data_IF_265588812831
#
_entry.id   IF_265588812831
#
_cell.length_a   1.000
_cell.length_b   1.000
_cell.length_c   1.000
_cell.angle_alpha   90.00
_cell.angle_beta   90.00
_cell.angle_gamma   90.00
#
_symmetry.space_group_name_H-M   'P 1'
#
loop_
_entity.id
_entity.type
_entity.pdbx_description
1 polymer ?
#
# COMPACT_ATOMS: atom_id res chain seq x y z
N UNK A 1 -16.27 22.23 -2.15
CA UNK A 1 -16.67 20.51 -2.19
C UNK A 1 -15.64 19.72 -1.83
N UNK A 2 -14.75 20.01 -2.93
CA UNK A 2 -13.40 18.61 -2.82
C UNK A 2 -12.54 18.83 -1.53
N UNK A 3 -12.63 20.10 -1.30
CA UNK A 3 -11.99 19.93 0.69
C UNK A 3 -12.72 19.30 1.91
N UNK A 4 -13.95 19.74 1.09
CA UNK A 4 -14.82 19.60 2.23
C UNK A 4 -15.22 17.84 2.33
N UNK A 5 -14.88 17.14 0.84
CA UNK A 5 -15.34 15.56 1.24
C UNK A 5 -14.21 14.56 1.17
N UNK A 6 -13.05 15.38 0.70
CA UNK A 6 -11.22 15.25 1.29
C UNK A 6 -11.83 14.68 3.10
N UNK A 7 -11.52 16.04 3.78
CA UNK A 7 -12.03 16.10 4.99
C UNK A 7 -13.07 15.04 5.81
N UNK A 8 -14.07 14.80 5.34
CA UNK A 8 -15.31 13.83 5.69
C UNK A 8 -14.53 12.56 5.62
N UNK A 9 -14.04 12.25 4.33
CA UNK A 9 -13.39 10.78 4.00
C UNK A 9 -12.40 10.53 5.28
N UNK A 10 -11.77 11.37 5.65
CA UNK A 10 -10.89 11.19 6.18
C UNK A 10 -10.75 10.96 7.61
N UNK A 11 -11.75 11.92 8.12
CA UNK A 11 -12.06 11.77 9.46
C UNK A 11 -12.84 10.42 9.84
N UNK A 12 -13.81 9.83 8.75
CA UNK A 12 -14.24 8.56 9.21
C UNK A 12 -13.38 7.40 8.99
N UNK A 13 -12.30 7.81 8.06
CA UNK A 13 -11.12 6.64 8.39
C UNK A 13 -10.49 6.65 9.78
N UNK A 14 -10.08 8.23 10.03
CA UNK A 14 -9.64 8.60 11.34
C UNK A 14 -9.86 7.70 12.63
N UNK A 15 -11.41 7.91 12.64
CA UNK A 15 -12.66 7.05 13.40
C UNK A 15 -11.88 5.46 13.17
N UNK A 16 -12.22 4.84 12.04
CA UNK A 16 -12.11 3.60 12.30
C UNK A 16 -11.05 2.95 12.63
N UNK A 17 -9.51 3.53 12.28
CA UNK A 17 -8.07 3.23 12.56
C UNK A 17 -8.01 3.53 14.37
N UNK A 18 -8.54 4.35 15.00
CA UNK A 18 -8.63 4.81 16.45
C UNK A 18 -9.66 3.67 17.02
N UNK A 19 -10.91 3.70 16.82
CA UNK A 19 -11.59 2.52 17.14
C UNK A 19 -10.99 0.96 17.63
N UNK A 20 -10.17 0.76 15.89
CA UNK A 20 -9.00 -0.57 16.03
C UNK A 20 -8.26 -0.43 16.64
N UNK A 21 -7.97 0.49 17.39
CA UNK A 21 -6.83 0.95 18.35
C UNK A 21 -5.34 0.95 17.34
N UNK A 22 -5.36 1.46 15.94
CA UNK A 22 -4.37 1.69 15.00
C UNK A 22 -4.12 3.31 15.22
N UNK A 23 -2.83 4.22 15.24
CA UNK A 23 -2.83 5.47 15.18
C UNK A 23 -1.49 5.50 14.14
N UNK A 24 -1.40 6.34 13.29
CA UNK A 24 0.09 6.81 12.63
C UNK A 24 0.28 7.75 12.99
N UNK A 25 1.92 7.71 13.14
CA UNK A 25 2.12 9.23 13.74
C UNK A 25 2.61 10.24 13.00
N UNK A 26 2.66 10.30 11.44
CA UNK A 26 2.68 10.83 10.45
C UNK A 26 1.69 10.50 9.16
N UNK A 27 1.22 11.36 8.53
CA UNK A 27 0.17 11.44 7.38
C UNK A 27 0.99 11.87 6.22
N UNK A 28 1.20 11.50 5.60
CA UNK A 28 2.19 12.23 4.17
C UNK A 28 1.49 12.26 2.97
N UNK A 29 1.22 13.65 2.21
CA UNK A 29 0.69 13.69 1.23
C UNK A 29 0.88 13.68 -0.31
N UNK A 30 1.20 12.69 -0.99
CA UNK A 30 1.84 12.89 -2.35
C UNK A 30 1.71 13.96 -3.32
N UNK A 31 0.97 14.95 -2.61
CA UNK A 31 0.91 16.53 -3.50
C UNK A 31 1.97 17.22 -2.67
N UNK A 32 2.62 17.13 -1.85
CA UNK A 32 3.67 17.46 -0.74
C UNK A 32 5.08 16.99 -1.91
N UNK A 33 5.38 15.58 -2.47
CA UNK A 33 6.34 15.37 -3.36
C UNK A 33 6.62 16.75 -4.45
N UNK A 34 5.52 17.08 -5.09
CA UNK A 34 5.32 17.62 -6.00
C UNK A 34 5.62 19.21 -5.99
N UNK A 35 4.91 19.70 -4.79
CA UNK A 35 5.33 20.78 -4.71
C UNK A 35 6.26 21.24 -3.62
N UNK A 36 7.63 20.19 -3.19
CA UNK A 36 8.53 20.53 -2.96
C UNK A 36 9.62 19.98 -3.98
N UNK A 37 9.02 19.89 -5.34
CA UNK A 37 10.10 19.83 -6.28
C UNK A 37 11.02 18.36 -6.16
N UNK A 38 10.14 17.36 -5.08
CA UNK A 38 11.10 15.94 -5.31
C UNK A 38 10.91 14.78 -6.06
N UNK A 39 9.97 14.85 -6.96
CA UNK A 39 9.74 14.18 -7.90
C UNK A 39 10.33 14.62 -9.25
N UNK A 40 10.53 15.99 -9.55
CA UNK A 40 11.49 16.27 -10.54
C UNK A 40 12.81 16.46 -10.30
N UNK A 41 13.62 16.52 -8.77
CA UNK A 41 15.04 16.11 -8.08
C UNK A 41 15.13 14.75 -8.61
N UNK A 42 14.39 14.14 -8.17
CA UNK A 42 14.46 12.76 -8.25
C UNK A 42 14.79 12.03 -9.81
N UNK A 43 13.85 12.81 -10.83
CA UNK A 43 13.77 12.44 -12.25
C UNK A 43 15.26 13.20 -13.01
N UNK A 44 15.38 14.36 -12.29
CA UNK A 44 17.35 14.26 -12.81
C UNK A 44 18.07 13.68 -12.37
N UNK A 45 18.31 13.27 -10.61
CA UNK A 45 19.12 12.52 -10.73
C UNK A 45 19.26 10.89 -10.92
N UNK A 46 17.97 10.42 -11.23
CA UNK A 46 18.04 9.50 -12.38
C UNK A 46 18.49 9.73 -13.48
N UNK A 47 18.36 10.68 -13.93
CA UNK A 47 18.98 10.79 -15.70
C UNK A 47 20.26 11.15 -15.33
N UNK A 48 20.87 11.44 -14.21
CA UNK A 48 22.44 11.56 -14.25
C UNK A 48 23.25 10.46 -13.39
N UNK A 49 22.30 9.16 -12.91
CA UNK A 49 22.83 8.09 -13.06
C UNK A 49 23.75 7.07 -14.26
N UNK A 50 23.18 8.11 -15.45
CA UNK A 50 23.56 7.00 -16.25
C UNK A 50 22.33 5.86 -16.57
N UNK A 51 21.46 5.35 -15.87
CA UNK A 51 20.72 4.62 -16.24
C UNK A 51 19.39 4.38 -16.97
N UNK A 52 19.11 6.07 -17.00
CA UNK A 52 17.69 6.14 -18.22
C UNK A 52 18.50 7.02 -19.21
N UNK A 53 16.72 6.10 -20.30
CA UNK A 53 16.99 6.43 -21.78
C UNK A 53 15.23 7.44 -21.90
N UNK A 54 15.64 7.59 -23.24
CA UNK A 54 14.61 8.11 -24.33
C UNK A 54 14.07 6.95 -25.10
N UNK A 55 12.82 6.72 -25.09
CA UNK A 55 12.44 6.08 -26.32
C UNK A 55 10.86 6.28 -26.77
N UNK A 56 10.66 6.42 -27.77
CA UNK A 56 9.23 6.58 -28.05
C UNK A 56 8.60 7.89 -27.29
N UNK A 57 9.59 8.83 -27.47
CA UNK A 57 8.89 10.04 -26.35
C UNK A 57 8.91 10.75 -24.75
N UNK A 58 9.05 8.60 -24.74
CA UNK A 58 8.67 8.79 -23.02
C UNK A 58 10.24 8.13 -22.45
N UNK A 59 10.47 8.18 -21.62
CA UNK A 59 11.44 8.27 -20.54
C UNK A 59 11.61 7.51 -19.66
N UNK A 60 12.44 6.74 -19.96
CA UNK A 60 12.34 5.12 -19.35
C UNK A 60 13.79 5.27 -18.36
N UNK A 61 13.44 3.90 -17.14
CA UNK A 61 14.79 3.44 -16.49
C UNK A 61 15.39 2.29 -16.84
N UNK A 62 16.10 1.83 -17.08
CA UNK A 62 16.62 0.46 -17.22
C UNK A 62 16.61 -0.71 -15.71
N UNK A 63 15.57 -0.88 -15.25
CA UNK A 63 15.09 -1.55 -14.30
C UNK A 63 15.59 -2.98 -13.96
N UNK A 64 15.40 -3.74 -15.45
CA UNK A 64 16.35 -4.70 -15.73
C UNK A 64 17.55 -4.97 -15.30
N UNK A 65 18.55 -3.93 -15.15
CA UNK A 65 19.86 -3.92 -14.68
C UNK A 65 19.67 -4.61 -12.54
N UNK A 66 18.71 -4.50 -12.47
CA UNK A 66 18.35 -4.68 -10.71
C UNK A 66 17.23 -5.36 -10.83
N UNK A 67 16.98 -6.70 -11.93
CA UNK A 67 16.08 -7.61 -11.86
C UNK A 67 14.59 -7.11 -12.17
N UNK A 68 14.13 -6.15 -12.63
CA UNK A 68 12.89 -6.03 -12.92
C UNK A 68 12.88 -7.09 -14.60
N UNK A 69 11.51 -7.09 -14.70
CA UNK A 69 11.23 -8.26 -15.96
C UNK A 69 10.90 -7.48 -17.33
N UNK A 70 11.29 -5.77 -17.25
CA UNK A 70 11.51 -4.90 -18.32
C UNK A 70 11.34 -3.44 -18.10
N UNK A 71 12.38 -2.90 -18.81
CA UNK A 71 12.51 -1.32 -18.43
C UNK A 71 11.16 -1.03 -17.98
N UNK A 72 11.08 0.87 -17.25
CA UNK A 72 9.92 1.21 -16.77
C UNK A 72 9.79 2.61 -17.39
N UNK A 73 8.87 3.34 -17.57
CA UNK A 73 8.67 4.09 -18.09
C UNK A 73 8.14 5.07 -17.13
N UNK A 74 9.74 6.03 -16.36
CA UNK A 74 9.23 6.88 -15.24
C UNK A 74 8.20 8.45 -15.57
N UNK A 75 8.60 8.63 -17.06
CA UNK A 75 7.77 9.91 -17.57
C UNK A 75 7.43 9.57 -18.67
N UNK A 76 5.60 9.89 -19.04
CA UNK A 76 5.05 9.41 -19.98
C UNK A 76 5.39 10.55 -21.34
N UNK A 77 5.23 9.89 -23.03
CA UNK A 77 5.27 10.68 -24.06
C UNK A 77 4.19 12.20 -23.71
N UNK A 78 3.52 12.40 -23.05
CA UNK A 78 2.80 13.58 -22.45
C UNK A 78 3.58 14.59 -21.80
N UNK A 79 4.78 14.04 -21.21
CA UNK A 79 5.55 14.73 -20.30
C UNK A 79 4.95 14.88 -19.00
N UNK A 80 3.62 13.77 -18.68
CA UNK A 80 3.39 13.59 -16.76
C UNK A 80 4.31 12.32 -16.82
N UNK A 81 4.50 12.13 -15.10
CA UNK A 81 5.06 11.03 -14.57
C UNK A 81 4.12 10.02 -14.45
N UNK A 82 5.02 8.95 -13.96
CA UNK A 82 4.06 7.83 -13.70
C UNK A 82 4.07 7.15 -12.30
N UNK A 83 3.29 6.94 -12.00
CA UNK A 83 3.48 6.45 -10.05
C UNK A 83 4.18 5.57 -10.10
N UNK A 84 5.19 5.41 -10.84
CA UNK A 84 6.86 5.05 -10.45
C UNK A 84 7.74 6.07 -9.94
N UNK A 85 7.69 7.05 -10.18
CA UNK A 85 8.49 7.63 -9.89
C UNK A 85 8.12 8.56 -8.95
N UNK A 86 7.28 9.27 -8.24
CA UNK A 86 6.63 9.69 -6.65
C UNK A 86 7.11 8.01 -6.09
N UNK A 87 7.10 7.38 -6.53
CA UNK A 87 7.13 6.22 -5.05
C UNK A 87 8.58 6.23 -5.08
N UNK A 88 9.46 6.55 -6.12
CA UNK A 88 11.07 6.37 -5.68
C UNK A 88 11.34 7.77 -4.98
N UNK A 89 10.50 8.65 -5.69
CA UNK A 89 11.19 10.01 -4.63
C UNK A 89 10.70 10.10 -3.35
N UNK A 90 9.60 9.26 -2.79
CA UNK A 90 8.95 9.41 -1.87
C UNK A 90 9.91 8.50 -0.50
N UNK A 91 10.35 7.40 -1.32
CA UNK A 91 11.45 6.71 -0.52
C UNK A 91 12.93 7.21 -0.68
N UNK A 92 13.38 8.08 -1.51
CA UNK A 92 14.45 8.82 -1.39
C UNK A 92 14.42 9.64 -0.31
N UNK A 93 12.82 10.16 0.27
CA UNK A 93 13.03 11.42 0.98
C UNK A 93 12.77 10.44 2.19
N UNK A 94 12.02 9.30 2.11
CA UNK A 94 12.61 8.37 3.78
C UNK A 94 14.05 8.25 3.78
N UNK A 95 14.39 8.22 3.09
CA UNK A 95 16.06 7.49 3.27
C UNK A 95 16.95 9.05 3.83
N UNK A 96 16.58 10.31 3.13
CA UNK A 96 17.14 11.41 3.30
C UNK A 96 16.81 11.85 5.05
N UNK A 97 15.73 11.37 5.34
CA UNK A 97 15.52 11.71 7.23
C UNK A 97 16.59 10.39 7.89
N UNK A 98 16.95 9.61 7.16
CA UNK A 98 17.34 8.80 8.44
C UNK A 98 16.94 7.56 8.42
N UNK A 99 15.70 7.38 7.62
CA UNK A 99 14.72 5.84 7.66
C UNK A 99 15.85 4.70 6.54
N UNK A 100 16.86 4.00 7.00
CA UNK A 100 17.30 3.63 6.15
C UNK A 100 16.76 1.56 6.35
N UNK A 101 15.32 1.58 7.26
CA UNK A 101 14.80 0.60 7.02
C UNK A 101 13.58 0.98 6.71
N UNK A 102 12.40 0.67 5.97
CA UNK A 102 11.62 1.19 5.39
C UNK A 102 10.85 -0.04 4.47
N UNK A 103 9.42 -0.76 5.45
CA UNK A 103 8.09 -1.94 5.37
C UNK A 103 7.54 -1.45 5.19
N UNK A 104 7.19 -1.72 3.63
CA UNK A 104 5.90 -1.46 2.84
C UNK A 104 5.20 -2.64 2.98
N UNK A 105 3.77 -2.14 2.88
CA UNK A 105 2.79 -2.74 3.74
C UNK A 105 1.81 -2.87 2.09
N UNK A 106 1.21 -3.52 1.64
CA UNK A 106 0.68 -3.57 0.28
C UNK A 106 -0.34 -4.88 -0.07
N UNK A 107 -1.22 -5.39 -1.22
CA UNK A 107 -1.69 -6.32 -1.31
C UNK A 107 -0.93 -6.86 -2.37
N UNK A 108 -1.29 -7.84 -2.42
CA UNK A 108 -0.14 -8.83 -3.42
C UNK A 108 -0.41 -8.87 -5.07
N UNK A 109 -1.56 -8.43 -5.27
CA UNK A 109 -1.93 -7.52 -6.61
C UNK A 109 -0.90 -6.16 -6.91
N UNK A 110 -0.19 -5.97 -6.17
CA UNK A 110 1.04 -4.91 -6.25
C UNK A 110 2.37 -5.55 -6.32
N UNK A 111 2.53 -6.83 -6.41
CA UNK A 111 3.86 -7.73 -6.88
C UNK A 111 4.97 -6.24 -8.08
N UNK A 112 3.84 -6.93 -8.95
CA UNK A 112 4.67 -5.95 -10.21
C UNK A 112 4.95 -4.53 -9.89
N UNK A 113 4.78 -4.00 -8.92
CA UNK A 113 5.27 -2.53 -8.46
C UNK A 113 6.22 -2.46 -7.65
N UNK A 114 6.74 -3.75 -6.74
CA UNK A 114 7.99 -4.12 -6.06
C UNK A 114 9.33 -4.00 -6.87
N UNK A 115 9.71 -4.89 -7.90
CA UNK A 115 10.44 -4.74 -8.21
C UNK A 115 11.21 -3.53 -8.90
N UNK A 116 10.11 -2.66 -9.34
CA UNK A 116 10.41 -0.95 -10.39
C UNK A 116 10.58 0.15 -9.11
N UNK A 117 9.89 -0.02 -7.64
CA UNK A 117 10.44 0.77 -6.76
C UNK A 117 11.87 0.43 -6.59
N UNK A 118 11.93 -0.67 -5.97
CA UNK A 118 13.98 -1.14 -5.54
C UNK A 118 14.24 -0.92 -7.00
N UNK A 119 14.43 -1.12 -8.13
CA UNK A 119 15.14 -0.97 -9.38
C UNK A 119 15.48 0.93 -9.56
N UNK A 120 14.45 1.40 -8.76
CA UNK A 120 14.57 3.25 -8.73
C UNK A 120 15.38 3.75 -7.85
N UNK A 121 15.26 2.89 -6.52
CA UNK A 121 16.23 3.49 -5.38
C UNK A 121 17.82 3.03 -5.72
N UNK A 122 17.91 1.94 -5.98
CA UNK A 122 19.28 1.21 -6.49
C UNK A 122 19.79 1.92 -7.39
N UNK A 123 18.90 2.31 -8.21
CA UNK A 123 19.83 3.08 -9.47
C UNK A 123 20.38 4.87 -8.68
N UNK A 124 19.66 5.21 -7.77
CA UNK A 124 19.97 6.51 -7.19
C UNK A 124 20.97 5.77 -5.98
N UNK A 125 21.51 4.44 -5.80
CA UNK A 125 22.72 4.27 -5.06
C UNK A 125 22.07 3.62 -3.38
N UNK A 126 20.50 3.43 -3.54
CA UNK A 126 20.09 2.98 -2.28
C UNK A 126 20.67 1.13 -2.44
N UNK A 127 20.53 0.76 -1.24
CA UNK A 127 20.87 -0.81 -1.16
C UNK A 127 20.25 -2.13 -1.79
N UNK A 128 19.94 -2.90 -2.31
CA UNK A 128 19.35 -3.83 -2.48
C UNK A 128 18.72 -4.44 -1.25
N UNK A 129 17.19 -4.72 -1.73
CA UNK A 129 16.34 -5.22 -0.46
C UNK A 129 15.75 -3.77 0.59
N UNK A 130 16.44 -2.74 -0.05
CA UNK A 130 15.55 -1.77 0.41
C UNK A 130 14.21 -0.63 -0.96
N UNK A 131 13.00 -0.54 -0.80
CA UNK A 131 12.28 -1.16 0.37
C UNK A 131 12.25 -2.48 1.03
N UNK A 132 11.89 -3.09 1.80
CA UNK A 132 11.43 -4.18 1.95
C UNK A 132 10.02 -4.37 1.26
N UNK A 133 9.04 -5.25 1.58
CA UNK A 133 7.70 -5.25 1.13
C UNK A 133 7.19 -6.81 2.20
N UNK A 134 5.95 -6.52 2.49
CA UNK A 134 5.30 -7.03 2.96
C UNK A 134 3.99 -7.16 2.45
N UNK A 135 3.66 -8.66 0.96
CA UNK A 135 2.19 -8.56 0.66
C UNK A 135 1.26 -9.36 1.22
N UNK A 136 0.43 -8.49 1.19
CA UNK A 136 -0.96 -9.22 1.71
C UNK A 136 -1.76 -9.70 0.74
N UNK A 137 -2.22 -11.20 0.92
CA UNK A 137 -3.85 -12.04 0.11
C UNK A 137 -4.68 -11.22 0.62
N UNK A 138 -5.23 -11.00 -0.31
CA UNK A 138 -7.18 -10.59 -0.33
C UNK A 138 -7.56 -11.13 0.53
N UNK A 139 -8.41 -11.01 1.24
CA UNK A 139 -9.42 -11.17 2.64
C UNK A 139 -10.67 -11.65 1.79
N UNK A 140 -10.87 -13.08 2.16
CA UNK A 140 -12.58 -13.19 1.68
C UNK A 140 -13.31 -13.08 3.17
N UNK A 141 -14.70 -12.57 2.86
CA UNK A 141 -15.25 -12.85 3.66
C UNK A 141 -16.71 -13.51 3.66
N UNK A 142 -16.65 -14.47 4.86
CA UNK A 142 -17.68 -15.65 4.60
C UNK A 142 -19.11 -15.40 5.67
N UNK A 143 -20.25 -15.50 5.25
CA UNK A 143 -21.38 -16.07 6.24
C UNK A 143 -22.03 -16.92 5.58
N UNK A 144 -22.59 -18.17 6.90
CA UNK A 144 -23.40 -19.08 6.60
C UNK A 144 -22.98 -20.23 5.21
N UNK A 145 -21.14 -20.08 5.03
CA UNK A 145 -20.40 -20.30 3.94
C UNK A 145 -20.51 -19.80 2.57
N UNK A 146 -20.94 -19.04 2.66
CA UNK A 146 -21.10 -18.08 1.23
C UNK A 146 -20.47 -17.04 1.28
N UNK A 147 -19.59 -16.53 0.46
CA UNK A 147 -19.07 -15.69 0.38
C UNK A 147 -19.75 -14.28 0.01
N UNK A 148 -19.38 -13.43 1.28
CA UNK A 148 -19.66 -11.63 1.75
C UNK A 148 -19.04 -11.01 0.73
N UNK A 149 -19.74 -10.32 -0.35
CA UNK A 149 -18.48 -8.89 -0.60
C UNK A 149 -18.29 -7.59 0.62
N UNK A 150 -17.11 -7.35 0.88
CA UNK A 150 -17.14 -6.22 1.35
C UNK A 150 -17.03 -4.95 0.24
N UNK A 151 -17.46 -3.81 0.36
CA UNK A 151 -18.32 -3.12 -0.74
C UNK A 151 -19.10 -1.85 -0.22
N UNK A 152 -18.34 -0.51 -0.41
CA UNK A 152 -18.98 0.49 -0.14
C UNK A 152 -20.32 1.15 -0.59
N UNK A 153 -20.90 0.30 -1.81
CA UNK A 153 -22.13 0.87 -2.60
C UNK A 153 -23.13 -0.60 -2.32
N UNK A 154 -24.75 0.27 -1.73
CA UNK A 154 -25.65 -0.40 -1.29
C UNK A 154 -25.83 -1.71 -1.61
N UNK A 155 -26.22 -2.39 -0.58
CA UNK A 155 -27.53 -3.94 -0.69
C UNK A 155 -26.90 -4.96 0.54
N UNK A 156 -25.97 -5.16 0.09
CA UNK A 156 -25.34 -6.78 1.19
C UNK A 156 -23.89 -6.65 1.77
N UNK A 157 -23.32 -5.39 1.75
CA UNK A 157 -21.68 -5.26 2.34
C UNK A 157 -21.73 -5.02 3.58
N UNK A 158 -20.75 -5.34 4.17
CA UNK A 158 -20.13 -4.65 5.61
C UNK A 158 -19.01 -4.05 5.21
N UNK A 159 -18.65 -3.32 6.13
CA UNK A 159 -17.88 -2.06 6.35
C UNK A 159 -16.48 -2.52 7.26
N UNK A 160 -15.47 -1.83 6.90
CA UNK A 160 -14.60 -2.05 8.20
C UNK A 160 -15.50 -1.87 9.49
N UNK A 161 -15.78 -0.50 9.88
CA UNK A 161 -16.41 -0.13 10.69
C UNK A 161 -17.65 -1.04 11.41
N UNK A 162 -18.55 -1.75 10.07
CA UNK A 162 -19.51 -2.44 11.16
C UNK A 162 -18.81 -4.12 11.09
N UNK A 163 -18.15 -4.42 10.91
CA UNK A 163 -17.54 -5.62 10.68
C UNK A 163 -16.75 -5.78 12.65
N UNK A 164 -16.07 -4.38 13.02
CA UNK A 164 -15.71 -4.35 14.29
C UNK A 164 -17.08 -4.62 15.14
N UNK A 165 -18.28 -3.13 14.68
CA UNK A 165 -18.90 -3.29 15.87
C UNK A 165 -20.00 -4.74 16.07
N UNK A 166 -19.78 -5.47 14.66
CA UNK A 166 -20.31 -6.47 15.31
C UNK A 166 -20.00 -8.11 15.46
N UNK A 167 -18.22 -7.74 15.44
CA UNK A 167 -17.51 -9.04 16.58
C UNK A 167 -16.94 -8.47 17.56
N UNK A 168 -16.43 -7.47 17.26
CA UNK A 168 -16.02 -6.81 18.69
C UNK A 168 -14.15 -6.65 17.76
N UNK A 169 -13.76 -5.49 18.51
CA UNK A 169 -12.26 -5.11 18.15
C UNK A 169 -11.10 -6.32 18.02
N UNK A 170 -11.33 -6.65 19.20
CA UNK A 170 -10.49 -7.92 19.53
C UNK A 170 -10.21 -9.02 18.95
N UNK A 171 -11.19 -9.49 18.60
CA UNK A 171 -12.09 -10.79 17.57
C UNK A 171 -11.58 -10.48 16.62
N UNK A 172 -11.78 -9.07 15.64
CA UNK A 172 -11.15 -8.71 14.56
C UNK A 172 -9.71 -9.09 14.54
N UNK A 173 -9.25 -8.62 15.20
CA UNK A 173 -7.78 -8.34 15.05
C UNK A 173 -6.93 -9.44 15.31
N UNK A 174 -7.65 -10.81 15.82
CA UNK A 174 -7.08 -12.12 15.86
C UNK A 174 -7.45 -12.69 14.92
N UNK A 175 -8.55 -12.33 14.31
CA UNK A 175 -8.95 -13.40 13.00
C UNK A 175 -7.88 -12.95 12.09
N UNK A 176 -7.87 -11.72 11.66
CA UNK A 176 -6.98 -10.89 10.67
C UNK A 176 -5.80 -11.60 10.51
N UNK A 177 -4.74 -11.82 11.90
CA UNK A 177 -3.47 -12.13 12.50
C UNK A 177 -3.35 -13.70 12.21
N UNK A 178 -4.53 -14.64 11.99
CA UNK A 178 -4.37 -15.79 12.19
C UNK A 178 -3.61 -16.36 11.02
N UNK A 179 -3.70 -15.50 10.10
CA UNK A 179 -2.22 -15.98 8.73
C UNK A 179 -1.40 -15.62 8.66
N UNK A 180 -0.34 -15.90 8.50
CA UNK A 180 0.65 -15.16 7.25
C UNK A 180 0.43 -14.43 6.09
N UNK A 181 0.90 -13.07 5.98
CA UNK A 181 0.55 -12.23 5.16
C UNK A 181 0.26 -12.72 3.99
N UNK A 182 1.06 -13.97 3.36
CA UNK A 182 0.97 -14.58 1.76
C UNK A 182 0.34 -15.66 1.84
N UNK A 183 -0.68 -15.76 3.60
CA UNK A 183 -1.80 -16.89 2.72
C UNK A 183 -2.92 -16.14 2.74
N UNK A 184 -3.91 -16.83 2.27
CA UNK A 184 -5.52 -16.97 2.14
C UNK A 184 -6.15 -17.11 3.41
N UNK A 185 -6.99 -15.88 3.54
CA UNK A 185 -7.22 -15.30 4.97
C UNK A 185 -9.34 -15.61 4.69
N UNK A 186 -9.77 -16.51 5.30
CA UNK A 186 -11.20 -16.54 5.03
C UNK A 186 -11.66 -15.75 6.36
N UNK A 187 -12.27 -14.74 6.48
CA UNK A 187 -12.99 -14.43 8.08
C UNK A 187 -14.30 -14.81 7.80
N UNK A 188 -14.57 -16.12 8.70
CA UNK A 188 -15.89 -16.26 8.81
C UNK A 188 -16.49 -15.88 9.55
N UNK A 189 -17.69 -15.36 9.47
CA UNK A 189 -18.52 -13.93 10.41
C UNK A 189 -18.74 -15.21 11.32
N UNK A 190 -19.45 -16.38 11.26
CA UNK A 190 -20.14 -17.33 12.08
C UNK A 190 -19.72 -17.76 13.00
N UNK A 191 -18.18 -17.71 12.80
CA UNK A 191 -17.18 -18.32 13.92
C UNK A 191 -16.82 -16.96 14.65
N UNK A 192 -16.59 -16.11 14.16
CA UNK A 192 -16.34 -14.71 14.76
C UNK A 192 -17.02 -14.29 15.25
N UNK A 193 -18.29 -14.64 15.00
CA UNK A 193 -19.78 -14.28 16.27
C UNK A 193 -19.90 -15.05 16.97
N UNK A 194 -19.60 -16.48 17.45
CA UNK A 194 -19.60 -17.37 18.01
C UNK A 194 -18.53 -17.49 19.07
N UNK A 195 -19.45 -17.05 20.69
CA UNK A 195 -18.52 -17.26 21.61
C UNK A 195 -19.00 -17.95 22.88
N UNK A 196 -18.62 -19.38 22.20
CA UNK A 196 -18.30 -20.81 22.36
C UNK A 196 -16.79 -21.02 22.38
N UNK A 197 -16.22 -22.14 23.01
CA UNK A 197 -14.65 -23.03 23.05
C UNK A 197 -14.34 -22.87 21.23
N UNK A 198 -15.40 -23.00 20.46
CA UNK A 198 -15.30 -23.39 19.01
C UNK A 198 -14.05 -22.13 18.58
N UNK A 199 -14.87 -20.65 19.13
CA UNK A 199 -14.13 -19.59 18.39
C UNK A 199 -12.33 -19.33 19.25
N UNK A 200 -11.54 -18.93 18.85
CA UNK A 200 -10.16 -19.04 19.51
C UNK A 200 -10.18 -18.21 19.74
N UNK A 201 -10.24 -17.13 19.90
CA UNK A 201 -10.23 -15.30 21.21
C UNK A 201 -11.15 -16.29 22.23
N UNK A 202 -12.08 -17.27 22.58
CA UNK A 202 -12.74 -17.04 23.51
C UNK A 202 -12.65 -18.62 24.57
N UNK A 203 -11.14 -19.24 23.87
CA UNK A 203 -10.76 -20.12 24.73
C UNK A 203 -9.67 -20.05 25.50
#
# INVERSE_FOLDING_TARGET
MRETAVRMLREEQDRDLSDFGLHFDVYFLESSLYEDGQVESTAAALRESGKVYDLDGAVWLRTTEYGDQKDRVMIKSDGSPTYFLPDVAYHMGKWGRGFHQAINVQGADHHGTVARVQAGVQALGLPEGYPEYVLHQMVRVERDGKEVKLSKRAGSNITFGELMTKVGVDVTRYFFQMRKPDGHLVFDLDLALDQSDKNPVYK
#
